data_IF_210620777894
#
_entry.id   IF_210620777894
#
_cell.length_a   1.000
_cell.length_b   1.000
_cell.length_c   1.000
_cell.angle_alpha   90.00
_cell.angle_beta   90.00
_cell.angle_gamma   90.00
#
_symmetry.space_group_name_H-M   'P 1'
#
loop_
_entity.id
_entity.type
_entity.pdbx_description
1 polymer ?
#
# COMPACT_ATOMS: atom_id res chain seq x y z
N UNK A 1 9.76 -9.40 -5.79
CA UNK A 1 10.17 -7.99 -4.71
C UNK A 1 11.49 -7.85 -4.71
N UNK A 2 12.22 -8.13 -3.75
CA UNK A 2 13.35 -7.74 -3.43
C UNK A 2 14.32 -7.76 -4.77
N UNK A 3 14.50 -8.90 -5.25
CA UNK A 3 15.56 -8.77 -6.29
C UNK A 3 15.64 -7.96 -7.64
N UNK A 4 14.33 -7.94 -7.98
CA UNK A 4 13.94 -6.79 -9.45
C UNK A 4 14.26 -5.27 -8.96
N UNK A 5 13.61 -4.89 -7.09
CA UNK A 5 14.15 -3.52 -6.41
C UNK A 5 15.62 -3.28 -6.50
N UNK A 6 15.88 -4.10 -6.09
CA UNK A 6 17.85 -4.41 -6.04
C UNK A 6 18.27 -4.06 -6.87
N UNK A 7 17.85 -4.35 -8.42
CA UNK A 7 18.31 -4.10 -9.60
C UNK A 7 17.75 -2.82 -10.40
N UNK A 8 16.78 -2.64 -9.73
CA UNK A 8 16.57 -0.85 -9.64
C UNK A 8 16.77 -0.26 -9.55
N UNK A 9 17.15 -0.23 -8.32
CA UNK A 9 18.55 0.53 -7.08
C UNK A 9 19.77 0.66 -7.91
N UNK A 10 20.71 -0.67 -8.18
CA UNK A 10 21.73 -0.59 -9.25
C UNK A 10 22.15 -0.38 -10.72
N UNK A 11 20.82 -0.19 -11.21
CA UNK A 11 20.83 -0.27 -12.35
C UNK A 11 19.91 0.75 -13.17
N UNK A 12 19.02 1.42 -12.58
CA UNK A 12 17.64 1.74 -12.84
C UNK A 12 17.81 3.59 -12.22
N UNK A 13 18.06 3.26 -11.10
CA UNK A 13 17.96 4.70 -10.30
C UNK A 13 18.93 5.07 -9.67
N UNK A 14 20.09 4.31 -9.90
CA UNK A 14 21.21 4.56 -9.69
C UNK A 14 22.34 5.77 -10.32
N UNK A 15 23.34 6.38 -9.83
CA UNK A 15 23.95 7.59 -10.22
C UNK A 15 24.52 7.38 -11.31
N UNK A 16 25.01 6.10 -11.93
CA UNK A 16 24.74 5.76 -13.51
C UNK A 16 24.35 5.00 -14.14
N UNK A 17 22.76 4.93 -13.51
CA UNK A 17 21.69 4.31 -14.14
C UNK A 17 21.31 5.15 -15.24
N UNK A 18 19.72 4.00 -16.07
CA UNK A 18 18.91 4.56 -16.94
C UNK A 18 18.53 5.84 -16.63
N UNK A 19 18.06 6.46 -15.97
CA UNK A 19 17.43 7.64 -15.46
C UNK A 19 18.06 8.71 -15.61
N UNK A 20 19.49 8.68 -15.01
CA UNK A 20 20.27 9.67 -15.38
C UNK A 20 20.59 10.08 -16.80
N UNK A 21 20.72 9.09 -17.46
CA UNK A 21 21.49 9.11 -18.73
C UNK A 21 20.04 9.56 -20.04
N UNK A 22 18.85 9.41 -19.43
CA UNK A 22 17.55 9.96 -20.70
C UNK A 22 16.61 10.28 -20.26
N UNK A 23 16.55 10.11 -18.73
CA UNK A 23 15.36 10.93 -17.88
C UNK A 23 15.13 12.32 -17.40
N UNK A 24 14.64 13.27 -18.25
CA UNK A 24 14.85 14.94 -17.10
C UNK A 24 15.03 14.65 -16.13
N UNK A 25 14.33 14.40 -15.15
CA UNK A 25 14.34 14.09 -13.37
C UNK A 25 15.42 13.42 -13.44
N UNK A 26 16.14 12.68 -14.22
CA UNK A 26 17.50 11.91 -13.76
C UNK A 26 18.90 12.18 -12.85
N UNK A 27 19.14 11.76 -12.08
CA UNK A 27 19.56 12.19 -10.96
C UNK A 27 19.13 12.61 -9.52
N UNK A 28 19.55 13.88 -9.07
CA UNK A 28 18.70 14.41 -7.69
C UNK A 28 17.33 14.39 -8.11
N UNK A 29 17.27 15.03 -8.74
CA UNK A 29 15.77 15.26 -9.19
C UNK A 29 14.55 14.31 -8.92
N UNK A 30 15.12 12.86 -9.14
CA UNK A 30 14.45 11.70 -8.97
C UNK A 30 13.84 11.27 -7.41
N UNK A 31 15.26 11.48 -7.05
CA UNK A 31 14.67 11.39 -5.44
C UNK A 31 14.33 12.58 -4.41
N UNK A 32 14.24 13.65 -5.08
CA UNK A 32 13.65 15.01 -4.37
C UNK A 32 12.22 14.39 -4.77
N UNK A 33 11.66 14.20 -5.97
CA UNK A 33 10.33 13.90 -5.88
C UNK A 33 9.80 12.70 -5.85
N UNK A 34 10.25 11.73 -5.82
CA UNK A 34 10.46 10.43 -4.70
C UNK A 34 10.03 10.93 -3.45
N UNK A 35 10.86 11.34 -2.59
CA UNK A 35 11.06 12.32 -1.25
C UNK A 35 9.31 13.00 -0.93
N UNK A 36 9.20 13.72 -2.17
CA UNK A 36 8.06 14.53 -2.17
C UNK A 36 6.36 13.58 -2.09
N UNK A 37 6.67 12.63 -2.62
CA UNK A 37 5.41 11.71 -2.99
C UNK A 37 5.09 10.20 -1.58
N UNK A 38 6.73 10.59 -1.40
CA UNK A 38 6.58 9.78 -0.41
C UNK A 38 5.74 10.32 1.29
N UNK A 39 5.83 11.54 1.00
CA UNK A 39 5.90 12.48 2.31
C UNK A 39 4.08 12.83 2.17
N UNK A 40 3.78 12.53 0.97
CA UNK A 40 1.70 12.80 0.92
C UNK A 40 0.94 11.54 0.88
N UNK A 41 1.70 10.19 0.96
CA UNK A 41 1.13 8.98 0.87
C UNK A 41 0.57 8.76 1.73
N UNK A 42 -0.86 8.18 2.12
CA UNK A 42 -1.37 8.01 3.07
C UNK A 42 -1.99 6.27 2.56
N UNK A 43 -2.28 5.54 4.08
CA UNK A 43 -2.95 4.30 3.87
C UNK A 43 -4.13 4.36 3.11
N UNK A 44 -5.07 5.54 3.70
CA UNK A 44 -6.60 5.65 2.89
C UNK A 44 -6.27 5.81 1.15
N UNK A 45 -5.28 6.41 1.04
CA UNK A 45 -5.29 6.78 -0.78
C UNK A 45 -4.68 5.29 -1.88
N UNK A 46 -4.18 4.24 -0.66
CA UNK A 46 -4.05 2.78 -1.13
C UNK A 46 -5.32 1.86 -0.87
N UNK A 47 -6.46 2.11 -0.67
CA UNK A 47 -7.46 1.80 -0.98
C UNK A 47 -9.01 2.72 -1.80
N UNK A 48 -8.45 1.80 -2.91
CA UNK A 48 -9.60 2.10 -4.44
C UNK A 48 -10.62 3.03 -4.30
N UNK A 49 -11.53 2.57 -3.14
CA UNK A 49 -12.71 3.68 -2.83
C UNK A 49 -12.94 4.92 -2.16
N UNK A 50 -11.73 4.87 -1.29
CA UNK A 50 -11.11 6.24 -0.73
C UNK A 50 -10.60 6.95 -2.19
N UNK A 51 -9.37 6.19 -2.43
CA UNK A 51 -8.72 6.92 -3.49
C UNK A 51 -9.84 8.05 -4.91
N UNK A 52 -10.82 7.06 -4.88
CA UNK A 52 -11.83 7.18 -6.21
C UNK A 52 -12.04 8.62 -5.36
N UNK A 53 -13.08 8.57 -4.50
CA UNK A 53 -14.11 9.44 -3.52
C UNK A 53 -12.91 10.92 -3.31
N UNK A 54 -11.98 10.97 -2.53
CA UNK A 54 -10.73 11.92 -2.56
C UNK A 54 -10.53 12.43 -3.28
N UNK A 55 -10.26 12.11 -4.66
CA UNK A 55 -10.02 12.60 -4.98
C UNK A 55 -11.30 13.24 -6.78
N UNK A 56 -12.30 12.86 -5.96
CA UNK A 56 -13.70 13.46 -6.51
C UNK A 56 -14.23 12.80 -7.94
N UNK A 57 -13.67 11.51 -8.54
CA UNK A 57 -14.06 10.97 -9.81
C UNK A 57 -14.97 9.55 -9.49
N UNK A 58 -15.42 9.74 -8.83
CA UNK A 58 -15.90 8.15 -8.07
C UNK A 58 -17.70 8.20 -9.40
N UNK A 59 -17.84 9.30 -10.12
CA UNK A 59 -19.26 9.52 -10.96
C UNK A 59 -18.69 9.73 -12.65
N UNK A 60 -17.31 9.76 -12.67
CA UNK A 60 -17.05 9.95 -14.13
C UNK A 60 -17.01 8.78 -15.41
N UNK A 61 -17.68 9.10 -16.45
CA UNK A 61 -18.41 8.20 -17.16
C UNK A 61 -17.32 7.90 -18.05
N UNK A 62 -16.84 6.33 -18.35
CA UNK A 62 -16.01 5.90 -19.34
C UNK A 62 -14.81 5.48 -18.30
N UNK A 63 -14.42 5.68 -17.17
CA UNK A 63 -13.15 5.55 -16.11
C UNK A 63 -13.10 4.36 -15.72
N UNK A 64 -12.88 3.18 -17.09
CA UNK A 64 -12.42 1.94 -17.05
C UNK A 64 -11.31 1.49 -15.75
N UNK A 65 -10.15 2.35 -15.65
CA UNK A 65 -9.63 2.38 -14.55
C UNK A 65 -9.79 1.68 -13.05
N UNK A 66 -11.39 2.67 -13.32
CA UNK A 66 -11.75 2.77 -11.47
C UNK A 66 -12.79 1.58 -11.69
N UNK A 67 -13.22 1.39 -12.52
CA UNK A 67 -14.16 0.23 -12.67
C UNK A 67 -13.80 -1.34 -12.45
N UNK A 68 -12.77 -1.03 -13.29
CA UNK A 68 -11.74 -2.67 -13.56
C UNK A 68 -11.15 -2.54 -11.72
N UNK A 69 -10.46 -1.48 -11.12
CA UNK A 69 -9.81 -1.70 -9.91
C UNK A 69 -10.77 -1.61 -8.73
N UNK A 70 -12.23 -0.78 -8.82
CA UNK A 70 -13.08 -1.53 -7.85
C UNK A 70 -13.53 -3.34 -8.03
N UNK A 71 -13.53 -3.42 -9.45
CA UNK A 71 -14.45 -4.85 -9.28
C UNK A 71 -13.14 -5.68 -8.59
N UNK A 72 -11.80 -5.57 -8.61
CA UNK A 72 -10.51 -6.56 -8.62
C UNK A 72 -10.86 -6.29 -7.03
N UNK A 73 -10.56 -5.09 -6.20
CA UNK A 73 -10.56 -4.42 -5.29
C UNK A 73 -11.96 -5.63 -4.38
N UNK A 74 -12.81 -5.99 -4.91
CA UNK A 74 -14.00 -6.32 -4.12
C UNK A 74 -13.70 -8.14 -4.07
N UNK A 75 -13.08 -8.39 -5.29
CA UNK A 75 -12.68 -9.48 -5.41
C UNK A 75 -11.66 -9.90 -4.68
N UNK A 76 -10.80 -9.41 -4.22
CA UNK A 76 -9.48 -9.38 -3.31
C UNK A 76 -10.45 -9.56 -1.64
N UNK A 77 -10.84 -8.05 -1.48
CA UNK A 77 -11.27 -8.04 -0.61
C UNK A 77 -12.36 -9.34 0.57
N UNK A 78 -13.05 -9.40 -0.50
CA UNK A 78 -13.77 -10.55 -0.27
C UNK A 78 -13.56 -12.41 0.08
N UNK A 79 -12.32 -12.02 -0.79
CA UNK A 79 -10.96 -13.57 -0.37
C UNK A 79 -10.57 -13.61 0.61
N UNK A 80 -9.94 -12.38 0.98
CA UNK A 80 -9.12 -12.09 2.21
C UNK A 80 -9.87 -11.97 3.45
N UNK A 81 -11.13 -11.77 3.57
CA UNK A 81 -12.09 -11.51 4.62
C UNK A 81 -12.38 -13.05 4.62
N UNK A 82 -12.78 -13.84 3.71
CA UNK A 82 -12.97 -14.81 4.02
C UNK A 82 -12.09 -16.01 4.25
N UNK A 83 -10.81 -15.63 4.31
CA UNK A 83 -9.00 -16.43 5.07
C UNK A 83 -9.27 -15.72 6.39
N UNK A 84 -9.44 -14.70 6.58
CA UNK A 84 -9.63 -14.00 8.10
C UNK A 84 -10.41 -14.75 8.93
N UNK A 85 -11.47 -14.77 8.39
CA UNK A 85 -12.47 -15.38 9.29
C UNK A 85 -12.83 -16.88 9.70
N UNK A 86 -12.03 -17.70 8.69
CA UNK A 86 -11.31 -19.18 9.23
C UNK A 86 -10.72 -19.26 9.97
N UNK A 87 -9.75 -18.27 10.52
CA UNK A 87 -8.72 -18.27 11.66
C UNK A 87 -8.86 -18.23 12.81
N UNK A 88 -9.64 -16.22 12.56
CA UNK A 88 -9.78 -15.16 13.77
C UNK A 88 -11.31 -15.19 13.09
N UNK A 89 -11.92 -15.78 14.96
CA UNK A 89 -13.41 -15.61 15.14
C UNK A 89 -13.92 -14.23 15.76
N UNK A 90 -13.33 -14.21 16.50
CA UNK A 90 -13.53 -12.91 16.75
C UNK A 90 -12.32 -11.75 16.33
N UNK A 91 -12.70 -10.30 16.85
CA UNK A 91 -11.90 -9.20 16.60
C UNK A 91 -10.75 -9.59 18.04
N UNK A 92 -10.75 -10.60 19.09
CA UNK A 92 -10.05 -10.92 20.35
C UNK A 92 -9.10 -11.71 19.76
N UNK A 93 -9.65 -12.25 18.95
CA UNK A 93 -8.46 -13.39 18.31
C UNK A 93 -7.22 -12.64 18.17
N UNK A 94 -7.52 -11.75 17.04
CA UNK A 94 -6.59 -10.49 16.60
C UNK A 94 -5.70 -9.66 17.17
N UNK A 95 -6.75 -9.24 18.00
CA UNK A 95 -5.91 -8.54 19.42
C UNK A 95 -4.85 -9.47 20.30
N UNK A 96 -5.01 -10.30 20.44
CA UNK A 96 -4.20 -11.25 21.35
C UNK A 96 -2.85 -12.50 20.38
N UNK A 97 -2.92 -12.07 18.82
CA UNK A 97 -1.95 -12.75 18.66
C UNK A 97 -1.10 -11.62 18.40
N UNK A 98 0.44 -12.40 19.27
CA UNK A 98 1.58 -11.73 19.12
C UNK A 98 2.03 -11.42 17.84
N UNK A 99 2.16 -12.12 17.05
CA UNK A 99 2.76 -11.93 15.75
C UNK A 99 1.95 -10.90 15.15
N UNK A 100 0.88 -11.65 15.04
CA UNK A 100 0.37 -10.69 14.28
C UNK A 100 0.93 -9.21 14.17
N UNK A 101 0.48 -8.68 16.23
CA UNK A 101 0.75 -7.12 16.48
C UNK A 101 1.58 -7.03 16.19
N UNK A 102 3.16 -7.70 16.11
CA UNK A 102 4.71 -7.72 16.07
C UNK A 102 4.79 -7.09 14.19
N UNK A 103 3.83 -7.79 13.62
CA UNK A 103 4.30 -7.43 12.37
C UNK A 103 3.18 -6.12 11.87
N UNK A 104 2.09 -5.90 12.03
CA UNK A 104 1.90 -4.46 11.97
C UNK A 104 2.78 -3.12 12.45
N UNK A 105 3.32 -3.62 13.68
CA UNK A 105 4.36 -2.78 14.19
C UNK A 105 5.57 -2.45 13.00
N UNK A 106 6.17 -3.28 13.04
CA UNK A 106 7.32 -3.61 12.17
C UNK A 106 6.96 -2.63 10.64
N UNK A 107 5.83 -2.88 10.10
CA UNK A 107 5.22 -2.32 8.84
C UNK A 107 5.31 -0.73 9.31
N UNK A 108 4.06 -0.46 10.36
CA UNK A 108 4.24 0.98 10.48
C UNK A 108 5.14 1.61 10.89
N UNK A 109 5.93 1.13 11.80
CA UNK A 109 7.08 2.18 12.63
C UNK A 109 8.35 2.03 11.94
N UNK A 110 8.71 0.13 10.96
CA UNK A 110 10.14 0.36 10.25
C UNK A 110 9.54 0.88 8.86
N UNK A 111 8.78 0.42 8.03
CA UNK A 111 8.40 0.72 7.05
C UNK A 111 8.14 1.59 6.27
N UNK A 112 7.12 2.51 6.85
CA UNK A 112 6.53 3.61 7.01
C UNK A 112 7.32 4.78 8.13
N UNK A 113 8.29 4.47 8.16
CA UNK A 113 8.94 5.46 9.17
C UNK A 113 9.27 6.87 8.91
N UNK A 114 8.99 7.89 9.42
CA UNK A 114 8.89 9.48 9.25
C UNK A 114 7.75 9.83 8.16
N UNK A 115 6.83 8.90 8.20
CA UNK A 115 5.78 8.97 7.22
C UNK A 115 4.46 9.50 8.55
N UNK A 116 4.42 9.98 9.63
CA UNK A 116 3.46 10.32 10.78
C UNK A 116 1.86 10.67 9.97
N UNK A 117 1.95 11.01 8.73
CA UNK A 117 0.65 11.29 8.12
C UNK A 117 0.20 10.32 7.32
N UNK A 118 0.78 9.09 7.07
CA UNK A 118 0.41 7.74 6.94
C UNK A 118 -1.14 7.04 7.07
N UNK A 119 -0.82 7.45 8.34
CA UNK A 119 -2.86 7.16 8.79
C UNK A 119 -2.96 5.63 9.04
N UNK A 120 -1.65 4.76 8.75
CA UNK A 120 -1.87 3.15 9.23
C UNK A 120 -1.58 3.19 11.07
N UNK A 121 -2.64 2.60 11.62
CA UNK A 121 -2.27 2.24 12.79
C UNK A 121 -0.93 1.21 13.32
N UNK A 122 -0.38 1.10 14.26
CA UNK A 122 0.70 0.65 14.83
C UNK A 122 0.17 -0.96 15.42
N UNK A 123 -1.36 -1.25 15.50
CA UNK A 123 -2.09 -2.36 15.86
C UNK A 123 -3.52 -2.58 15.48
N UNK A 124 -3.77 -4.19 15.71
CA UNK A 124 -4.91 -4.38 14.62
C UNK A 124 -5.89 -4.66 15.80
N UNK A 125 -7.21 -4.23 15.72
CA UNK A 125 -8.05 -4.48 16.40
C UNK A 125 -9.06 -5.13 16.45
N UNK A 126 -9.54 -5.42 14.76
CA UNK A 126 -10.51 -5.97 14.60
C UNK A 126 -10.34 -6.86 13.83
N UNK A 127 -11.09 -7.92 13.66
CA UNK A 127 -10.75 -8.51 11.87
C UNK A 127 -11.37 -7.65 10.22
N UNK A 128 -11.91 -6.61 10.73
CA UNK A 128 -12.09 -6.08 9.00
C UNK A 128 -10.89 -4.86 9.13
N UNK A 129 -9.72 -4.27 9.79
CA UNK A 129 -8.64 -3.72 9.69
C UNK A 129 -7.96 -4.76 9.60
N UNK A 130 -7.74 -5.92 9.93
CA UNK A 130 -6.91 -7.08 9.45
C UNK A 130 -7.33 -7.47 7.94
N UNK A 131 -8.67 -7.98 7.65
CA UNK A 131 -8.69 -8.10 6.23
C UNK A 131 -8.54 -6.71 5.39
N UNK A 132 -8.84 -5.51 6.10
CA UNK A 132 -8.34 -4.19 4.88
C UNK A 132 -7.17 -4.07 4.41
N UNK A 133 -6.00 -4.28 5.44
CA UNK A 133 -4.76 -4.10 5.53
C UNK A 133 -4.41 -5.19 4.34
N UNK A 134 -4.59 -6.71 4.62
CA UNK A 134 -4.01 -7.67 3.83
C UNK A 134 -4.64 -7.42 2.01
N UNK A 135 -5.68 -7.01 2.36
CA UNK A 135 -6.40 -6.81 0.89
C UNK A 135 -5.49 -5.55 0.63
N UNK A 136 -5.05 -4.25 0.89
CA UNK A 136 -4.08 -3.29 0.81
C UNK A 136 -3.29 -4.19 -0.23
N UNK A 137 -2.39 -4.60 0.63
CA UNK A 137 -0.80 -5.78 0.60
C UNK A 137 -1.28 -6.09 -0.38
N UNK A 138 -2.20 -7.17 -0.70
CA UNK A 138 -2.33 -7.96 -1.56
C UNK A 138 -2.16 -7.03 -3.39
N UNK A 139 -3.43 -6.25 -3.34
CA UNK A 139 -3.97 -5.45 -4.56
C UNK A 139 -2.92 -4.34 -4.79
N UNK A 140 -1.66 -4.25 -3.91
CA UNK A 140 -0.99 -3.21 -4.16
C UNK A 140 0.14 -3.88 -4.75
N UNK A 141 0.70 -5.41 -4.82
CA UNK A 141 1.40 -6.13 -5.30
C UNK A 141 1.24 -6.58 -6.73
N UNK A 142 -0.06 -6.99 -6.87
CA UNK A 142 -0.45 -7.70 -8.31
C UNK A 142 -1.04 -6.80 -9.84
#
# INVERSE_FOLDING_TARGET
>A
TLEINCRGRTQLISANGIFKRVVSTGGDGLLILAQREYKVLTYRSLQPHYDFSDRGVSQLPNYFYREHSLMLWEAVHSFVSSMVNLYYHTDQDVQKDPELQAWIRDISLEGFTELPSFGLASSLSSREELSTLLAVAIFTST
#
